data_IF_783700871702
#
_entry.id   IF_783700871702
#
_cell.length_a   1.000
_cell.length_b   1.000
_cell.length_c   1.000
_cell.angle_alpha   90.00
_cell.angle_beta   90.00
_cell.angle_gamma   90.00
#
_symmetry.space_group_name_H-M   'P 1'
#
loop_
_entity.id
_entity.type
_entity.pdbx_description
1 polymer ?
#
# COMPACT_ATOMS: atom_id res chain seq x y z
N UNK A 1 -6.19 -15.08 -18.89
CA UNK A 1 -6.85 -15.32 -18.12
C UNK A 1 -7.84 -14.96 -16.84
N UNK A 2 -7.31 -13.31 -16.83
CA UNK A 2 -7.92 -12.58 -16.11
C UNK A 2 -9.48 -12.83 -15.88
N UNK A 3 -10.30 -12.50 -16.73
CA UNK A 3 -11.56 -13.00 -17.21
C UNK A 3 -11.80 -14.01 -16.80
N UNK A 4 -11.30 -15.13 -15.90
CA UNK A 4 -12.31 -15.95 -15.01
C UNK A 4 -12.13 -15.49 -13.79
N UNK A 5 -11.64 -14.71 -12.89
CA UNK A 5 -11.71 -14.09 -11.92
C UNK A 5 -12.83 -13.52 -11.15
N UNK A 6 -13.11 -12.71 -12.25
CA UNK A 6 -14.28 -11.39 -12.28
C UNK A 6 -15.62 -11.34 -12.21
N UNK A 7 -15.88 -12.96 -12.57
CA UNK A 7 -17.31 -13.99 -12.95
C UNK A 7 -17.52 -14.45 -11.82
N UNK A 8 -16.90 -14.44 -10.74
CA UNK A 8 -17.24 -15.03 -9.02
C UNK A 8 -17.60 -14.32 -8.15
N UNK A 9 -17.18 -13.08 -8.17
CA UNK A 9 -17.74 -12.30 -7.20
C UNK A 9 -18.80 -11.63 -7.22
N UNK A 10 -19.58 -11.60 -6.38
CA UNK A 10 -20.96 -10.93 -6.37
C UNK A 10 -20.85 -9.40 -6.22
N UNK A 11 -20.74 -8.74 -7.68
CA UNK A 11 -20.61 -7.24 -7.92
C UNK A 11 -21.82 -6.61 -8.12
N UNK A 12 -22.56 -7.19 -8.23
CA UNK A 12 -23.99 -7.09 -8.67
C UNK A 12 -25.03 -5.40 -7.51
N UNK A 13 -24.34 -5.46 -6.87
CA UNK A 13 -24.92 -4.64 -5.85
C UNK A 13 -24.10 -3.55 -5.45
N UNK A 14 -22.82 -3.35 -6.20
CA UNK A 14 -22.52 -1.99 -6.02
C UNK A 14 -22.91 -0.55 -7.22
N UNK A 15 -23.03 0.54 -6.95
CA UNK A 15 -23.12 1.76 -7.52
C UNK A 15 -21.58 2.02 -8.79
N UNK A 16 -21.68 1.02 -9.30
CA UNK A 16 -20.00 1.38 -9.85
C UNK A 16 -19.92 0.83 -11.45
N UNK A 17 -19.99 1.29 -13.02
CA UNK A 17 -19.83 1.11 -14.10
C UNK A 17 -19.24 -0.51 -14.19
N UNK A 18 -20.08 -1.22 -14.92
CA UNK A 18 -19.54 -2.86 -15.09
C UNK A 18 -18.44 -2.26 -15.58
N UNK A 19 -18.40 -1.81 -17.18
CA UNK A 19 -16.82 -1.77 -17.43
C UNK A 19 -16.07 -0.99 -16.80
N UNK A 20 -15.82 -0.56 -15.74
CA UNK A 20 -14.70 0.11 -15.07
C UNK A 20 -14.32 -0.92 -13.68
N UNK A 21 -15.27 -1.38 -13.50
CA UNK A 21 -15.13 -2.90 -12.55
C UNK A 21 -13.97 -3.88 -13.42
N UNK A 22 -14.61 -3.97 -15.04
CA UNK A 22 -13.76 -5.02 -15.12
C UNK A 22 -12.16 -4.70 -15.81
N UNK A 23 -12.16 -3.22 -16.47
CA UNK A 23 -11.45 -2.88 -16.82
C UNK A 23 -10.01 -2.85 -15.53
N UNK A 24 -10.15 -1.85 -14.45
CA UNK A 24 -9.73 -2.32 -13.71
C UNK A 24 -9.01 -3.49 -12.86
N UNK A 25 -10.41 -4.24 -12.53
CA UNK A 25 -9.57 -5.64 -11.84
C UNK A 25 -8.65 -6.31 -12.99
N UNK A 26 -8.85 -5.84 -14.55
CA UNK A 26 -7.73 -6.97 -15.32
C UNK A 26 -6.44 -5.90 -14.87
N UNK A 27 -6.36 -4.50 -15.03
CA UNK A 27 -5.04 -4.35 -14.25
C UNK A 27 -4.63 -4.33 -13.59
N UNK A 28 -5.31 -4.64 -12.34
CA UNK A 28 -4.88 -4.97 -10.97
C UNK A 28 -4.28 -6.33 -11.17
N UNK A 29 -5.24 -7.22 -11.74
CA UNK A 29 -4.34 -8.49 -11.42
C UNK A 29 -3.45 -8.87 -12.51
N UNK A 30 -3.19 -8.17 -13.64
CA UNK A 30 -1.97 -7.74 -14.35
C UNK A 30 -0.65 -7.63 -14.04
N UNK A 31 -0.92 -6.30 -12.91
CA UNK A 31 0.05 -6.19 -12.54
C UNK A 31 0.30 -6.76 -11.04
N UNK A 32 -0.29 -7.45 -10.36
CA UNK A 32 -0.42 -8.24 -9.28
C UNK A 32 0.48 -9.70 -10.16
N UNK A 33 0.19 -10.10 -11.05
CA UNK A 33 0.86 -11.63 -11.68
C UNK A 33 2.24 -10.75 -12.21
N UNK A 34 2.70 -9.52 -12.54
CA UNK A 34 4.36 -8.91 -13.00
C UNK A 34 5.05 -9.22 -11.57
N UNK A 35 4.29 -8.43 -10.33
CA UNK A 35 5.03 -8.45 -9.30
C UNK A 35 5.63 -9.71 -8.68
N UNK A 36 4.60 -10.51 -9.28
CA UNK A 36 4.52 -11.98 -8.22
C UNK A 36 6.07 -12.71 -8.76
N UNK A 37 6.22 -12.70 -10.32
CA UNK A 37 7.46 -12.65 -11.15
C UNK A 37 8.05 -12.47 -11.33
N UNK A 38 8.19 -10.93 -11.02
CA UNK A 38 9.73 -9.82 -11.28
C UNK A 38 9.65 -9.20 -9.66
N UNK A 39 10.66 -9.24 -8.70
CA UNK A 39 10.61 -8.31 -7.76
C UNK A 39 10.62 -6.89 -7.73
N UNK A 40 11.13 -6.86 -9.00
CA UNK A 40 11.62 -5.23 -9.24
C UNK A 40 10.45 -4.19 -9.15
N UNK A 41 8.94 -4.86 -9.77
CA UNK A 41 7.93 -4.63 -9.79
C UNK A 41 7.19 -4.40 -8.79
N UNK A 42 7.37 -5.07 -7.62
CA UNK A 42 6.99 -5.22 -6.00
C UNK A 42 6.02 -3.86 -5.50
N UNK A 43 7.05 -2.73 -5.39
CA UNK A 43 7.04 -1.48 -4.94
C UNK A 43 6.28 -1.16 -5.39
N UNK A 44 6.44 -1.16 -7.24
CA UNK A 44 5.13 -0.22 -8.22
C UNK A 44 3.81 -0.58 -8.09
N UNK A 45 3.92 -1.88 -7.61
CA UNK A 45 2.25 -2.84 -7.36
C UNK A 45 1.99 -2.32 -5.69
N UNK A 46 2.42 -2.39 -4.84
CA UNK A 46 2.29 -1.89 -3.81
C UNK A 46 1.87 -0.13 -3.50
N UNK A 47 2.59 0.75 -4.44
CA UNK A 47 2.24 2.00 -4.65
C UNK A 47 1.02 2.24 -4.83
N UNK A 48 0.36 1.12 -6.10
CA UNK A 48 -1.16 1.14 -6.87
C UNK A 48 -1.92 1.13 -6.02
N UNK A 49 -1.87 -0.20 -4.78
CA UNK A 49 -2.79 -0.40 -4.12
C UNK A 49 -2.81 0.88 -2.65
N UNK A 50 -1.85 1.64 -2.57
CA UNK A 50 -1.87 2.37 -1.79
C UNK A 50 -2.98 3.81 -1.77
N UNK A 51 -2.93 3.63 -3.50
CA UNK A 51 -3.38 5.12 -4.00
C UNK A 51 -4.51 4.45 -4.14
N UNK A 52 -5.06 3.04 -4.84
CA UNK A 52 -6.15 2.69 -4.48
C UNK A 52 -7.22 2.29 -3.21
N UNK A 53 -6.02 2.22 -1.90
CA UNK A 53 -7.03 2.03 -1.13
C UNK A 53 -7.05 2.65 0.24
N UNK A 54 -6.21 4.09 -0.05
CA UNK A 54 -6.59 4.97 0.86
C UNK A 54 -7.27 6.22 1.12
N UNK A 55 -7.84 6.77 1.59
CA UNK A 55 -9.31 7.73 1.68
C UNK A 55 -9.98 7.25 0.63
N UNK A 56 -10.75 5.97 1.04
CA UNK A 56 -11.70 6.08 -0.41
C UNK A 56 -13.08 6.18 0.06
N UNK A 57 -14.06 5.99 -0.73
CA UNK A 57 -15.50 5.73 -0.05
C UNK A 57 -15.56 4.83 0.29
N UNK A 58 -16.64 4.30 1.21
CA UNK A 58 -17.19 2.83 1.36
C UNK A 58 -17.38 1.87 0.30
N UNK A 59 -18.00 2.29 -0.88
CA UNK A 59 -18.40 1.61 -1.80
C UNK A 59 -17.07 1.10 -2.93
N UNK A 60 -16.29 2.17 -3.13
CA UNK A 60 -15.20 1.82 -3.67
C UNK A 60 -13.79 0.31 -2.90
N UNK A 61 -14.11 0.63 -1.59
CA UNK A 61 -13.75 0.06 -0.60
C UNK A 61 -14.14 -1.28 -0.76
N UNK A 62 -15.22 -1.65 -0.72
CA UNK A 62 -15.97 -2.76 -1.10
C UNK A 62 -15.87 -3.49 -2.28
N UNK A 63 -15.92 -2.56 -2.59
CA UNK A 63 -15.17 -3.46 -4.72
C UNK A 63 -13.88 -3.50 -4.51
N UNK A 64 -12.78 -3.28 -4.10
CA UNK A 64 -11.94 -3.65 -3.95
C UNK A 64 -11.64 -4.82 -3.03
N UNK A 65 -12.05 -4.92 -1.76
CA UNK A 65 -12.28 -5.96 -1.05
C UNK A 65 -12.73 -7.43 -1.16
N UNK A 66 -13.73 -7.31 -2.54
CA UNK A 66 -14.66 -7.98 -3.04
C UNK A 66 -13.37 -8.99 -4.21
N UNK A 67 -12.50 -7.98 -4.87
CA UNK A 67 -11.73 -8.58 -5.45
C UNK A 67 -10.45 -8.73 -4.97
N UNK A 68 -10.55 -8.86 -4.17
CA UNK A 68 -9.50 -9.87 -2.74
C UNK A 68 -8.36 -8.38 -2.56
N UNK A 69 -8.28 -7.09 -2.79
CA UNK A 69 -7.32 -6.25 -2.19
C UNK A 69 -7.85 -5.62 -1.23
N UNK A 70 -7.44 -5.00 0.06
CA UNK A 70 -7.84 -4.66 0.65
C UNK A 70 -6.73 -4.00 1.77
N UNK A 71 -6.73 -3.32 2.34
CA UNK A 71 -5.79 -2.37 3.46
C UNK A 71 -5.26 -3.42 3.67
N UNK A 72 -5.63 -4.31 4.70
CA UNK A 72 -5.23 -5.26 5.86
C UNK A 72 -3.98 -6.49 4.63
N UNK A 73 -5.18 -6.80 3.70
CA UNK A 73 -3.91 -8.05 3.10
C UNK A 73 -3.10 -6.99 1.90
N UNK A 74 -3.20 -5.83 1.66
CA UNK A 74 -1.79 -5.93 1.15
C UNK A 74 -0.69 -4.71 2.20
N UNK A 75 -1.07 -4.62 3.80
CA UNK A 75 0.52 -4.67 4.07
C UNK A 75 0.68 -5.90 4.90
N UNK A 76 0.20 -7.44 4.41
CA UNK A 76 0.76 -8.72 4.71
C UNK A 76 1.20 -9.01 3.28
N UNK A 77 0.87 -8.75 2.38
CA UNK A 77 1.56 -9.22 0.99
C UNK A 77 2.50 -8.31 1.22
N UNK A 78 2.92 -6.85 1.19
CA UNK A 78 4.09 -5.84 1.00
C UNK A 78 5.04 -6.53 2.40
N UNK A 79 4.62 -7.05 3.50
CA UNK A 79 5.53 -7.68 4.33
C UNK A 79 5.81 -8.56 4.17
N UNK A 80 5.30 -9.94 3.34
CA UNK A 80 5.66 -10.98 2.83
C UNK A 80 7.02 -10.46 1.98
N UNK A 81 6.90 -9.19 0.82
CA UNK A 81 7.95 -8.99 -0.68
C UNK A 81 8.98 -7.98 0.77
N UNK A 82 8.61 -7.43 1.29
CA UNK A 82 10.63 -6.66 2.00
C UNK A 82 11.26 -7.58 2.07
N UNK A 83 10.59 -8.89 2.95
CA UNK A 83 11.40 -9.71 3.58
C UNK A 83 12.66 -10.02 2.51
N UNK A 84 12.88 -9.96 0.86
CA UNK A 84 13.59 -9.93 -0.02
C UNK A 84 14.65 -8.56 -0.02
N UNK A 85 14.25 -7.86 1.24
CA UNK A 85 15.22 -6.78 1.14
C UNK A 85 15.65 -5.40 0.41
N UNK A 86 14.69 -5.82 -0.91
CA UNK A 86 14.13 -4.36 -1.48
C UNK A 86 14.22 -3.13 -0.66
N UNK A 87 14.76 -1.96 -0.56
CA UNK A 87 14.88 -0.58 -0.41
C UNK A 87 13.51 -0.07 -0.86
N UNK A 88 13.25 0.12 -1.92
CA UNK A 88 11.69 0.42 -2.47
C UNK A 88 10.70 -0.36 -1.47
N UNK A 89 10.64 -1.59 -1.05
CA UNK A 89 9.67 -1.86 -0.49
C UNK A 89 10.02 -1.61 0.65
N UNK A 90 10.75 -1.00 1.76
CA UNK A 90 11.10 -0.80 3.04
C UNK A 90 10.68 0.53 3.08
N UNK A 91 10.55 1.68 2.08
CA UNK A 91 10.07 2.93 1.84
C UNK A 91 8.24 2.57 1.44
N UNK A 92 7.58 1.39 0.99
CA UNK A 92 6.45 1.53 0.98
C UNK A 92 5.77 0.72 2.29
N UNK A 93 6.51 0.19 3.00
CA UNK A 93 5.97 -0.24 4.16
C UNK A 93 5.85 0.55 5.24
N UNK A 94 6.78 1.17 5.46
CA UNK A 94 6.96 3.15 5.87
C UNK A 94 5.53 3.50 5.72
N UNK A 95 5.09 3.95 4.42
CA UNK A 95 3.99 4.52 3.89
C UNK A 95 2.74 3.88 4.10
N UNK A 96 2.43 2.26 4.01
CA UNK A 96 1.68 1.19 4.60
C UNK A 96 1.37 1.77 6.11
N UNK A 97 2.99 1.32 6.93
CA UNK A 97 2.32 1.82 8.40
C UNK A 97 1.55 3.29 8.96
N UNK A 98 2.04 4.33 7.93
CA UNK A 98 1.33 5.66 8.46
C UNK A 98 0.68 5.96 8.14
N UNK A 99 0.18 5.00 7.00
CA UNK A 99 -1.62 5.28 6.76
C UNK A 99 -2.50 4.27 7.27
N UNK A 100 -2.10 3.24 8.27
CA UNK A 100 -2.59 2.35 9.32
C UNK A 100 -3.22 1.02 8.63
N UNK A 101 -2.65 0.70 7.34
CA UNK A 101 -3.32 0.00 6.42
C UNK A 101 -3.40 -1.51 7.16
N UNK A 102 -2.51 -1.66 8.38
CA UNK A 102 -2.52 -2.99 9.43
C UNK A 102 -3.79 -2.87 10.05
N UNK A 103 -4.66 -2.06 10.58
CA UNK A 103 -5.55 -1.60 11.25
C UNK A 103 -5.17 -1.65 12.93
N UNK A 104 -3.85 -1.49 13.41
CA UNK A 104 -3.41 -1.52 14.18
C UNK A 104 -3.16 -0.34 15.11
N UNK A 105 -3.69 1.20 14.40
CA UNK A 105 -3.04 2.53 15.05
C UNK A 105 -4.21 3.08 15.19
N UNK A 106 -5.62 2.33 14.79
CA UNK A 106 -6.94 2.78 14.73
C UNK A 106 -7.52 3.65 16.11
N UNK A 107 -7.10 2.91 17.39
CA UNK A 107 -7.11 3.87 18.49
C UNK A 107 -5.46 4.27 19.08
N UNK A 108 -4.82 4.39 18.17
CA UNK A 108 -3.54 5.48 18.91
C UNK A 108 -2.85 5.67 17.59
N UNK A 109 -3.86 6.71 17.09
CA UNK A 109 -3.26 7.21 15.44
C UNK A 109 -1.54 8.11 15.66
N UNK A 110 -1.68 8.51 16.71
CA UNK A 110 -0.01 9.11 17.39
C UNK A 110 1.43 8.34 16.75
N UNK A 111 0.71 6.41 17.18
CA UNK A 111 1.63 6.17 17.25
C UNK A 111 2.44 5.49 15.91
N UNK A 112 1.38 5.74 14.68
CA UNK A 112 1.48 5.16 13.01
C UNK A 112 3.21 5.94 12.71
N UNK A 113 3.30 7.71 12.94
CA UNK A 113 4.36 8.27 12.66
C UNK A 113 5.96 7.30 12.87
N UNK A 114 5.95 7.10 14.66
CA UNK A 114 7.14 6.70 15.52
C UNK A 114 7.39 5.18 14.78
N UNK A 115 6.27 4.84 14.69
CA UNK A 115 6.21 2.65 13.69
C UNK A 115 7.30 3.09 12.38
N UNK A 116 6.58 4.37 11.90
CA UNK A 116 7.09 4.48 10.32
C UNK A 116 8.19 5.08 10.04
N UNK A 117 8.76 5.52 10.96
CA UNK A 117 10.25 5.79 10.75
C UNK A 117 11.61 5.34 10.83
N UNK A 118 10.98 3.67 11.00
CA UNK A 118 12.10 2.72 11.18
C UNK A 118 12.35 2.38 9.42
N UNK A 119 11.07 2.27 9.16
CA UNK A 119 10.98 1.96 7.37
C UNK A 119 11.41 3.12 6.76
N UNK A 120 11.10 4.14 7.06
CA UNK A 120 12.06 5.58 6.18
C UNK A 120 13.89 5.40 6.38
N UNK A 121 14.45 5.25 7.49
CA UNK A 121 15.57 4.82 7.72
C UNK A 121 15.89 4.12 7.09
N UNK A 122 15.71 2.59 7.27
CA UNK A 122 15.94 1.48 6.70
C UNK A 122 16.59 2.08 5.07
N UNK A 123 15.12 2.31 4.32
CA UNK A 123 14.93 2.75 2.99
C UNK A 123 15.87 3.83 2.73
N UNK A 124 16.25 5.29 3.40
CA UNK A 124 17.16 6.08 3.18
C UNK A 124 18.22 5.49 3.26
N UNK A 125 18.94 4.92 4.27
CA UNK A 125 20.63 4.14 4.39
C UNK A 125 20.80 3.52 2.91
N UNK A 126 19.91 3.16 2.72
CA UNK A 126 19.94 2.14 1.47
C UNK A 126 19.80 3.25 0.14
N UNK A 127 19.89 4.37 -0.10
CA UNK A 127 19.75 5.03 -0.90
C UNK A 127 18.53 5.76 -1.64
N UNK A 128 17.69 5.04 -1.23
CA UNK A 128 16.20 5.35 -1.69
C UNK A 128 15.36 7.11 -1.52
N UNK A 129 15.92 7.73 -2.55
CA UNK A 129 15.68 9.55 -2.87
C UNK A 129 14.58 9.97 -1.99
N UNK A 130 13.00 9.17 -2.08
CA UNK A 130 12.30 9.50 -1.58
C UNK A 130 12.50 9.43 0.36
N UNK A 131 12.89 8.45 0.61
CA UNK A 131 12.72 8.43 1.96
C UNK A 131 14.14 9.28 2.61
N UNK A 132 15.22 9.80 1.75
CA UNK A 132 15.96 10.59 2.02
C UNK A 132 15.36 11.75 2.40
N UNK A 133 14.69 12.39 1.65
CA UNK A 133 13.70 13.56 1.15
C UNK A 133 12.60 13.59 2.48
N UNK A 134 12.13 13.01 2.46
CA UNK A 134 11.09 12.96 3.29
C UNK A 134 11.38 12.99 5.03
N UNK A 135 13.18 12.38 5.09
CA UNK A 135 13.43 12.39 6.17
C UNK A 135 14.02 13.72 6.68
N UNK A 136 14.71 14.43 5.76
CA UNK A 136 15.27 15.89 5.75
C UNK A 136 13.99 16.81 6.49
N UNK A 137 12.90 16.72 5.68
CA UNK A 137 11.51 17.21 5.87
C UNK A 137 11.62 17.07 7.23
N UNK A 138 11.32 15.51 8.00
CA UNK A 138 11.08 15.38 9.25
C UNK A 138 12.18 16.19 10.33
N UNK A 139 13.42 15.97 10.31
CA UNK A 139 13.95 16.60 11.07
C UNK A 139 14.52 17.90 10.68
N UNK A 140 14.19 18.73 9.93
CA UNK A 140 14.49 19.67 9.68
C UNK A 140 13.09 20.77 10.07
N UNK A 141 12.31 20.08 9.80
CA UNK A 141 10.27 20.65 10.05
C UNK A 141 10.21 21.15 11.87
N UNK A 142 11.06 21.15 12.65
CA UNK A 142 10.67 21.09 14.02
C UNK A 142 9.34 19.68 14.45
N UNK A 143 8.85 19.58 13.58
CA UNK A 143 7.97 18.31 13.80
C UNK A 143 8.38 16.93 14.22
N UNK A 144 9.78 17.01 15.39
CA UNK A 144 9.93 16.03 16.12
C UNK A 144 9.56 15.08 16.84
N UNK A 145 8.79 16.04 17.97
CA UNK A 145 7.54 15.32 18.98
C UNK A 145 6.51 14.75 18.15
N UNK A 146 5.74 15.36 17.26
CA UNK A 146 5.29 14.38 16.66
C UNK A 146 5.43 12.85 15.67
N UNK A 147 6.67 13.05 15.47
CA UNK A 147 7.79 11.49 15.09
C UNK A 147 8.07 11.08 16.01
N UNK A 148 8.26 11.49 16.91
CA UNK A 148 8.85 10.85 18.66
C UNK A 148 10.42 10.85 18.17
N UNK A 149 10.66 11.97 17.83
CA UNK A 149 12.40 12.16 18.10
C UNK A 149 13.10 13.30 18.18
#
# INVERSE_FOLDING_TARGET
QANKYAKKMNLDNLLIEQEYIDKFSQEIYMAKALADTDKSQRAAFISILIHALNNRPESDALFFSRIGFNQEKTFRLATLWSQDGDPQMDYQMGRLTLNDFSGRYADEPYQARPASLKWFRAAAEKGVVEAQSLLGGIYSGGEGDEWGI
#
